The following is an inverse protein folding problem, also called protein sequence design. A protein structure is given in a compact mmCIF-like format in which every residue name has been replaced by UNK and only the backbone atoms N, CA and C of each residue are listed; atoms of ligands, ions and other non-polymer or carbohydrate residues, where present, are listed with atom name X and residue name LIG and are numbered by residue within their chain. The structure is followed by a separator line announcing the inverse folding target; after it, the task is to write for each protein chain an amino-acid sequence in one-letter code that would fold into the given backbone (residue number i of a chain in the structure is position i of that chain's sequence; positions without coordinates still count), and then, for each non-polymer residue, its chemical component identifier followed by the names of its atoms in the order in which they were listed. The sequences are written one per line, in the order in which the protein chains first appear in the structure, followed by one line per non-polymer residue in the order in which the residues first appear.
data_IF_190552921732
#
_entry.id   IF_190552921732
#
_cell.length_a   1.000
_cell.length_b   1.000
_cell.length_c   1.000
_cell.angle_alpha   90.00
_cell.angle_beta   90.00
_cell.angle_gamma   90.00
#
_symmetry.space_group_name_H-M   'P 1'
#
loop_
_entity.id
_entity.type
_entity.pdbx_description
1 polymer ?
#
# COMPACT_ATOMS: atom_id res chain seq x y z
N UNK A 1 -5.12 -1.84 27.20
CA UNK A 1 -5.40 -3.03 27.55
C UNK A 1 -7.03 -3.13 27.27
N UNK A 2 -7.66 -2.31 27.56
CA UNK A 2 -8.55 -1.45 27.92
C UNK A 2 -9.13 -1.10 26.78
N UNK A 3 -8.56 -0.38 25.65
CA UNK A 3 -9.07 -0.09 24.18
C UNK A 3 -9.38 -1.36 23.18
N UNK A 4 -8.19 -2.67 23.59
CA UNK A 4 -8.48 -3.55 22.67
C UNK A 4 -9.62 -4.60 23.23
N UNK A 5 -9.97 -4.41 24.32
CA UNK A 5 -11.26 -5.05 24.84
C UNK A 5 -12.56 -4.28 24.28
N UNK A 6 -12.76 -3.36 24.41
CA UNK A 6 -13.57 -2.40 23.86
C UNK A 6 -13.88 -2.41 22.72
N UNK A 7 -12.91 -2.78 21.45
CA UNK A 7 -12.73 -2.91 20.25
C UNK A 7 -13.20 -4.43 20.17
N UNK A 8 -12.68 -5.35 20.91
CA UNK A 8 -13.07 -6.72 20.66
C UNK A 8 -14.32 -7.70 21.00
N UNK A 9 -15.19 -7.00 22.00
CA UNK A 9 -16.58 -7.58 22.34
C UNK A 9 -17.47 -6.69 21.63
N UNK A 10 -17.53 -5.46 20.80
CA UNK A 10 -18.05 -5.07 19.65
C UNK A 10 -17.68 -5.74 17.96
N UNK A 11 -16.22 -5.86 17.50
CA UNK A 11 -16.00 -6.50 16.96
C UNK A 11 -16.46 -8.05 16.67
N UNK A 12 -16.28 -8.94 18.12
CA UNK A 12 -16.50 -10.37 17.77
C UNK A 12 -17.84 -11.21 16.97
N UNK A 13 -18.69 -10.35 17.46
CA UNK A 13 -19.82 -10.88 16.48
C UNK A 13 -20.10 -10.49 14.61
N UNK A 14 -19.30 -9.33 14.16
CA UNK A 14 -18.88 -9.20 13.26
C UNK A 14 -17.49 -9.60 12.52
N UNK A 15 -16.49 -10.06 13.36
CA UNK A 15 -15.75 -10.75 12.85
C UNK A 15 -15.79 -12.24 13.04
N UNK A 16 -16.74 -13.23 13.54
CA UNK A 16 -17.18 -13.99 13.53
C UNK A 16 -17.86 -14.35 12.30
N UNK A 17 -18.83 -13.44 12.05
CA UNK A 17 -19.86 -13.28 10.59
C UNK A 17 -18.45 -13.51 9.47
N UNK A 18 -17.49 -12.38 9.41
CA UNK A 18 -16.93 -12.22 8.62
C UNK A 18 -15.88 -13.55 8.26
N UNK A 19 -15.58 -14.10 9.25
CA UNK A 19 -15.00 -15.72 9.32
C UNK A 19 -15.97 -16.29 8.63
N UNK A 20 -17.31 -16.86 8.54
CA UNK A 20 -17.70 -17.32 8.14
C UNK A 20 -18.07 -17.09 6.53
N UNK A 21 -18.41 -15.70 6.43
CA UNK A 21 -18.07 -15.74 4.94
C UNK A 21 -16.74 -15.72 4.39
N UNK A 22 -15.86 -15.62 4.72
CA UNK A 22 -14.32 -15.98 4.58
C UNK A 22 -14.73 -17.98 4.21
N UNK A 23 -15.29 -18.73 5.25
CA UNK A 23 -15.07 -19.83 5.09
C UNK A 23 -15.38 -20.25 4.12
N UNK A 24 -17.18 -19.49 3.46
CA UNK A 24 -17.76 -19.83 1.99
C UNK A 24 -17.18 -19.45 0.97
N UNK A 25 -16.16 -18.59 1.01
CA UNK A 25 -15.44 -17.77 -0.17
C UNK A 25 -14.04 -18.40 -0.26
N UNK A 26 -13.28 -19.35 0.28
CA UNK A 26 -11.94 -19.40 0.61
C UNK A 26 -11.02 -19.35 -0.70
N UNK A 27 -11.53 -19.63 -1.52
CA UNK A 27 -10.71 -19.73 -3.26
C UNK A 27 -10.55 -17.95 -3.63
N UNK A 28 -11.63 -16.85 -3.66
CA UNK A 28 -11.25 -16.21 -3.35
C UNK A 28 -10.67 -14.41 -2.72
N UNK A 29 -10.93 -15.17 -1.18
CA UNK A 29 -10.13 -14.61 -0.51
C UNK A 29 -8.70 -15.09 -0.28
N UNK A 30 -8.39 -16.58 -0.81
CA UNK A 30 -6.98 -16.66 -0.90
C UNK A 30 -6.39 -16.32 -1.94
N UNK A 31 -7.10 -16.20 -3.20
CA UNK A 31 -6.44 -15.32 -4.04
C UNK A 31 -6.21 -13.84 -3.78
N UNK A 32 -7.46 -13.09 -3.40
CA UNK A 32 -7.18 -11.84 -3.12
C UNK A 32 -5.84 -11.37 -2.18
N UNK A 33 -5.49 -12.50 -1.25
CA UNK A 33 -4.63 -12.66 -0.22
C UNK A 33 -2.99 -12.84 -1.00
N UNK A 34 -3.44 -13.68 -1.97
CA UNK A 34 -1.66 -13.44 -3.22
C UNK A 34 -1.72 -12.62 -4.15
N UNK A 35 -2.82 -11.86 -3.98
CA UNK A 35 -2.69 -10.51 -5.13
C UNK A 35 -1.99 -9.49 -3.97
N UNK A 36 -2.28 -9.56 -3.07
CA UNK A 36 -1.98 -8.24 -2.04
C UNK A 36 -0.67 -8.37 -1.73
N UNK A 37 -0.26 -10.36 -1.72
CA UNK A 37 1.15 -10.79 -1.16
C UNK A 37 2.04 -9.99 -2.16
N UNK A 38 1.71 -10.03 -3.32
CA UNK A 38 2.56 -10.04 -4.74
C UNK A 38 2.62 -8.11 -4.83
N UNK A 39 1.98 -7.37 -4.70
CA UNK A 39 1.46 -5.85 -4.62
C UNK A 39 2.36 -5.57 -3.46
N UNK A 40 2.84 -6.20 -2.57
CA UNK A 40 3.57 -6.17 -1.24
C UNK A 40 5.35 -6.00 -1.91
N UNK A 41 5.11 -7.00 -2.47
CA UNK A 41 6.33 -7.46 -3.11
C UNK A 41 7.01 -6.22 -4.19
N UNK A 42 5.87 -6.08 -4.89
CA UNK A 42 6.08 -4.72 -6.08
C UNK A 42 6.50 -3.45 -5.08
N UNK A 43 5.87 -3.46 -4.02
CA UNK A 43 6.40 -2.34 -3.27
C UNK A 43 7.63 -2.47 -2.66
N UNK A 44 7.89 -3.37 -2.29
CA UNK A 44 9.54 -3.24 -1.59
C UNK A 44 10.26 -2.96 -2.79
N UNK A 45 10.27 -3.50 -4.10
CA UNK A 45 11.24 -3.56 -5.27
C UNK A 45 11.15 -2.21 -5.48
N UNK A 46 9.72 -1.96 -5.37
CA UNK A 46 9.67 -0.14 -6.28
C UNK A 46 10.35 0.80 -4.98
N UNK A 47 10.39 0.57 -3.85
CA UNK A 47 11.39 1.11 -2.66
C UNK A 47 12.72 1.11 -3.05
N UNK A 48 13.28 -0.05 -3.15
CA UNK A 48 14.59 -0.89 -3.34
C UNK A 48 15.42 -0.21 -4.53
N UNK A 49 14.38 0.01 -5.53
CA UNK A 49 14.72 0.33 -7.05
C UNK A 49 15.33 2.32 -6.87
N UNK A 50 13.72 3.15 -6.10
CA UNK A 50 14.20 4.43 -5.83
C UNK A 50 15.09 4.52 -4.73
N UNK A 51 15.65 3.83 -3.88
CA UNK A 51 17.19 4.33 -3.12
C UNK A 51 18.19 3.62 -4.03
N UNK A 52 18.10 2.93 -4.97
CA UNK A 52 19.78 2.50 -6.37
C UNK A 52 19.54 3.19 -6.93
N UNK A 53 18.50 4.20 -7.45
CA UNK A 53 18.80 4.73 -8.78
C UNK A 53 19.63 6.28 -8.51
N UNK A 54 19.60 6.69 -7.39
CA UNK A 54 20.10 8.46 -6.57
C UNK A 54 19.21 9.26 -7.17
N UNK A 55 18.15 8.88 -8.23
CA UNK A 55 17.34 10.20 -8.71
C UNK A 55 16.70 10.86 -7.44
N UNK A 56 16.71 10.20 -5.97
CA UNK A 56 16.49 10.85 -4.70
C UNK A 56 17.80 11.59 -4.00
N UNK A 57 18.67 11.30 -4.84
CA UNK A 57 20.08 12.54 -4.06
C UNK A 57 20.13 13.63 -4.49
N UNK A 58 18.99 14.41 -5.40
CA UNK A 58 19.39 16.03 -5.45
C UNK A 58 18.30 16.40 -4.15
N UNK A 59 19.28 17.19 -3.80
CA UNK A 59 18.52 18.35 -2.63
C UNK A 59 17.14 19.03 -2.17
N UNK A 60 16.36 17.78 -2.96
CA UNK A 60 14.82 18.11 -3.38
C UNK A 60 13.70 17.07 -2.78
N UNK A 61 14.94 15.73 -3.09
CA UNK A 61 13.86 14.56 -2.98
C UNK A 61 13.50 14.34 -1.45
N UNK A 62 12.74 13.93 -0.66
CA UNK A 62 12.70 13.48 0.51
C UNK A 62 13.05 11.95 1.08
N UNK A 63 14.62 12.09 0.99
CA UNK A 63 14.42 10.28 2.00
C UNK A 63 13.79 10.15 2.24
N UNK A 64 12.73 10.26 2.64
CA UNK A 64 11.84 9.38 3.41
C UNK A 64 10.99 8.17 2.35
N UNK A 65 10.44 8.88 1.60
CA UNK A 65 9.56 8.09 0.49
C UNK A 65 10.05 6.75 0.18
N UNK A 66 11.40 6.12 -0.12
CA UNK A 66 11.62 4.62 -0.36
C UNK A 66 11.48 4.19 0.48
N UNK A 67 11.47 4.51 1.76
CA UNK A 67 11.46 3.87 3.44
C UNK A 67 10.23 3.66 3.60
N UNK A 68 9.17 4.65 3.21
CA UNK A 68 8.01 4.42 3.42
C UNK A 68 6.98 3.60 2.64
N UNK A 69 7.43 3.28 1.37
CA UNK A 69 7.38 2.36 0.23
C UNK A 69 7.74 1.06 0.41
N UNK A 70 9.36 0.86 1.40
CA UNK A 70 9.22 -0.34 2.14
C UNK A 70 8.34 -0.42 2.62
N UNK A 71 8.20 0.13 4.06
CA UNK A 71 7.53 -0.13 5.00
C UNK A 71 5.98 -0.65 4.79
N UNK A 72 5.52 0.08 4.17
CA UNK A 72 4.41 -0.05 3.54
C UNK A 72 4.13 -2.00 2.54
N UNK A 73 5.30 -1.64 1.72
CA UNK A 73 5.41 -3.03 1.52
C UNK A 73 5.44 -4.33 2.07
N UNK A 74 6.18 -4.20 3.56
CA UNK A 74 6.56 -5.16 4.48
C UNK A 74 5.09 -5.70 4.93
N UNK A 75 4.07 -4.46 5.44
CA UNK A 75 3.00 -4.56 6.05
C UNK A 75 2.11 -5.07 4.99
N UNK A 76 2.03 -4.87 3.58
CA UNK A 76 1.04 -5.31 2.43
C UNK A 76 1.38 -6.89 2.51
N UNK A 77 2.92 -6.89 2.58
CA UNK A 77 2.79 -8.16 2.45
C UNK A 77 2.77 -9.54 3.67
N UNK A 78 2.82 -8.99 4.57
CA UNK A 78 2.35 -9.44 6.12
C UNK A 78 0.73 -9.74 5.62
N UNK A 79 0.10 -8.37 5.76
CA UNK A 79 -1.16 -8.73 5.53
C UNK A 79 -1.93 -9.83 4.73
N UNK A 80 -1.31 -9.25 3.17
CA UNK A 80 -1.68 -10.48 2.57
C UNK A 80 -1.51 -12.45 2.76
N UNK A 81 -0.06 -12.22 3.49
CA UNK A 81 0.26 -13.41 3.44
C UNK A 81 -1.26 -14.06 4.77
N UNK A 82 -1.08 -12.93 6.17
CA UNK A 82 -1.86 -13.36 6.30
C UNK A 82 -3.71 -13.54 6.09
N UNK A 83 -4.18 -13.09 5.01
CA UNK A 83 -5.22 -13.66 4.30
C UNK A 83 -5.34 -14.71 3.30
N UNK A 84 -3.67 -15.39 3.15
CA UNK A 84 -3.82 -16.42 2.49
C UNK A 84 -4.19 -17.82 3.74
N UNK A 85 -3.39 -17.08 4.91
CA UNK A 85 -3.25 -18.23 5.64
C UNK A 85 -4.42 -18.49 6.64
N UNK A 86 -5.61 -17.23 6.76
CA UNK A 86 -7.09 -17.32 7.21
C UNK A 86 -7.90 -18.34 6.22
N UNK A 87 -7.28 -18.07 5.00
CA UNK A 87 -8.33 -18.62 3.79
C UNK A 87 -8.24 -20.35 4.00
N UNK A 88 -6.78 -20.93 4.22
CA UNK A 88 -6.64 -22.34 4.74
C UNK A 88 -7.17 -22.99 6.16
N UNK A 89 -7.55 -21.45 7.38
CA UNK A 89 -7.50 -21.93 8.54
C UNK A 89 -8.58 -21.79 8.67
N UNK A 90 -9.48 -21.29 7.64
CA UNK A 90 -11.14 -21.08 8.28
C UNK A 90 -12.43 -22.60 8.22
N UNK A 91 -11.23 -23.23 8.76
CA UNK A 91 -12.42 -24.36 9.72
C UNK A 91 -13.33 -23.60 11.16
N UNK A 92 -14.49 -24.22 11.22
CA UNK A 92 -14.78 -23.61 12.47
C UNK A 92 -14.66 -23.82 13.71
N UNK A 93 -13.56 -25.18 13.73
CA UNK A 93 -12.68 -25.71 14.78
C UNK A 93 -11.26 -24.98 15.08
N UNK A 94 -10.56 -23.88 14.74
CA UNK A 94 -9.45 -22.97 14.60
C UNK A 94 -10.15 -21.55 14.95
N UNK A 95 -11.09 -21.08 15.64
CA UNK A 95 -11.30 -19.78 15.40
C UNK A 95 -10.57 -18.63 16.32
N UNK A 96 -10.04 -19.17 17.60
CA UNK A 96 -8.94 -18.61 18.02
C UNK A 96 -7.83 -17.86 17.37
N UNK A 97 -7.33 -18.81 16.68
CA UNK A 97 -5.96 -18.43 15.76
C UNK A 97 -6.07 -17.78 14.26
N UNK A 98 -7.87 -18.20 14.10
CA UNK A 98 -7.95 -17.26 13.00
C UNK A 98 -8.32 -15.87 13.29
N UNK A 99 -8.99 -15.61 14.60
CA UNK A 99 -9.35 -14.15 15.02
C UNK A 99 -7.52 -13.75 15.70
N UNK A 100 -6.61 -13.87 16.37
CA UNK A 100 -5.10 -13.20 16.07
C UNK A 100 -4.86 -12.85 14.91
N UNK A 101 -4.88 -13.85 13.62
CA UNK A 101 -4.31 -13.34 12.50
C UNK A 101 -5.24 -12.53 12.30
N UNK A 102 -6.38 -12.42 11.69
CA UNK A 102 -7.21 -11.39 11.67
C UNK A 102 -7.21 -9.59 11.82
N UNK A 103 -6.74 -9.89 13.11
CA UNK A 103 -6.50 -8.88 14.41
C UNK A 103 -4.85 -8.17 13.14
N UNK A 104 -4.09 -9.33 13.49
CA UNK A 104 -2.76 -8.58 12.62
C UNK A 104 -2.80 -8.12 11.31
N UNK A 105 -3.84 -8.72 10.51
CA UNK A 105 -4.07 -8.18 9.37
C UNK A 105 -4.64 -6.98 9.55
N UNK A 106 -5.23 -6.69 10.46
CA UNK A 106 -6.36 -5.44 9.76
C UNK A 106 -5.11 -4.30 10.79
N UNK A 107 -4.95 -4.75 11.91
CA UNK A 107 -3.43 -3.48 12.64
C UNK A 107 -2.21 -3.26 11.27
N UNK A 108 -1.57 -4.14 10.31
CA UNK A 108 -0.68 -4.03 9.74
C UNK A 108 -1.22 -3.50 8.50
N UNK A 109 -2.31 -4.05 7.98
CA UNK A 109 -3.06 -3.10 6.66
C UNK A 109 -3.25 -1.84 7.09
N UNK A 110 -3.54 -1.22 8.41
CA UNK A 110 -3.63 0.06 8.82
C UNK A 110 -2.34 0.69 8.83
N UNK A 111 -1.17 0.50 9.20
CA UNK A 111 0.31 0.72 9.46
C UNK A 111 0.68 0.66 8.01
N UNK A 112 0.41 0.09 6.81
CA UNK A 112 0.71 -0.32 5.58
C UNK A 112 0.03 0.97 4.78
N UNK A 113 -1.04 0.45 4.79
CA UNK A 113 -1.64 1.85 3.83
C UNK A 113 -1.49 3.46 4.32
N UNK A 114 -1.47 3.76 5.53
CA UNK A 114 -0.91 4.87 6.21
C UNK A 114 0.31 5.42 5.67
N UNK A 115 1.08 3.82 5.51
CA UNK A 115 2.81 4.94 4.95
C UNK A 115 2.53 5.26 3.66
N UNK A 116 2.20 4.28 2.81
CA UNK A 116 2.23 4.60 0.63
C UNK A 116 1.43 5.49 1.13
N UNK A 117 0.39 5.99 2.08
CA UNK A 117 -0.21 7.72 1.83
C UNK A 117 0.38 8.97 1.66
N UNK A 118 1.28 8.64 3.29
CA UNK A 118 2.16 9.62 3.53
C UNK A 118 3.61 9.71 2.14
N UNK A 119 3.49 8.22 1.63
CA UNK A 119 4.59 8.05 0.75
C UNK A 119 4.12 9.16 -0.46
N UNK A 120 3.12 8.76 -1.30
CA UNK A 120 2.43 9.28 -2.14
C UNK A 120 2.49 11.05 -2.34
N UNK A 121 2.08 11.19 -0.64
CA UNK A 121 1.41 13.07 -0.49
C UNK A 121 2.80 13.62 -0.83
N UNK A 122 3.79 13.21 -0.11
CA UNK A 122 5.19 13.39 -0.41
C UNK A 122 5.78 13.57 -1.95
N UNK A 123 5.55 12.34 -2.49
CA UNK A 123 6.22 12.22 -3.82
C UNK A 123 5.17 13.09 -4.72
N UNK A 124 4.30 13.09 -4.44
CA UNK A 124 3.31 14.64 -4.90
C UNK A 124 3.78 16.01 -5.24
N UNK A 125 4.37 16.00 -4.08
CA UNK A 125 4.81 17.32 -3.68
C UNK A 125 6.51 17.23 -4.58
N UNK A 126 7.14 16.15 -4.80
CA UNK A 126 8.11 16.36 -5.52
C UNK A 126 7.41 16.41 -7.03
N UNK A 127 6.62 15.63 -7.54
CA UNK A 127 6.04 15.50 -9.00
C UNK A 127 6.09 16.84 -9.27
N UNK A 128 5.38 17.94 -8.23
CA UNK A 128 4.79 18.88 -8.76
C UNK A 128 6.08 20.19 -8.93
N UNK A 129 7.40 19.94 -8.26
CA UNK A 129 8.63 20.51 -7.82
C UNK A 129 9.00 19.91 -9.31
N UNK A 130 9.66 18.88 -9.89
CA UNK A 130 10.18 18.58 -11.14
C UNK A 130 9.67 19.06 -12.45
N UNK A 131 7.96 19.44 -12.28
CA UNK A 131 7.31 19.89 -13.39
C UNK A 131 7.15 18.68 -14.91
N UNK A 132 7.23 18.97 -15.69
CA UNK A 132 6.95 18.11 -17.58
C UNK A 132 5.73 17.16 -16.86
N UNK A 133 5.75 16.18 -17.04
CA UNK A 133 4.66 15.05 -17.60
C UNK A 133 4.62 14.41 -15.94
N UNK A 134 5.67 14.64 -15.20
CA UNK A 134 5.40 14.07 -13.92
C UNK A 134 4.57 15.10 -12.82
N UNK A 135 4.59 16.45 -13.02
CA UNK A 135 3.65 17.31 -12.79
C UNK A 135 1.79 17.04 -12.83
N UNK A 136 1.65 16.27 -13.92
CA UNK A 136 0.45 15.68 -14.73
C UNK A 136 -0.02 14.91 -13.61
N UNK A 137 1.30 13.72 -13.09
CA UNK A 137 0.50 12.74 -12.01
C UNK A 137 0.44 13.18 -10.69
N UNK A 138 1.39 14.11 -10.44
CA UNK A 138 1.13 14.68 -8.75
C UNK A 138 -0.19 14.67 -8.45
N UNK A 139 -1.40 15.52 -9.14
CA UNK A 139 -2.62 15.51 -8.29
C UNK A 139 -3.15 14.30 -7.65
N UNK A 140 -2.61 13.28 -8.90
CA UNK A 140 -3.71 11.81 -8.66
C UNK A 140 -2.89 11.28 -7.65
N UNK A 141 -1.27 11.18 -7.67
CA UNK A 141 -1.12 11.03 -6.02
C UNK A 141 -1.18 11.36 -4.55
N UNK A 142 -1.33 12.82 -5.17
CA UNK A 142 -1.97 13.32 -3.77
C UNK A 142 -3.33 12.83 -3.45
N UNK A 143 -4.07 12.58 -4.65
CA UNK A 143 -5.41 12.14 -4.12
C UNK A 143 -5.72 10.85 -3.59
N UNK A 144 -4.77 9.86 -4.40
CA UNK A 144 -4.64 8.67 -4.19
C UNK A 144 -3.83 8.31 -2.77
N UNK A 145 -3.22 9.06 -2.09
CA UNK A 145 -2.32 9.19 -1.01
C UNK A 145 -3.82 9.52 0.10
N UNK A 146 -4.39 10.63 0.04
CA UNK A 146 -5.37 11.01 0.91
C UNK A 146 -6.08 9.91 1.24
N UNK A 147 -7.10 9.28 0.00
CA UNK A 147 -7.42 8.46 0.28
C UNK A 147 -7.35 7.11 0.93
N UNK A 148 -5.97 6.87 1.11
CA UNK A 148 -5.10 6.10 1.54
C UNK A 148 -5.52 6.28 3.47
N UNK A 149 -5.57 7.04 3.56
CA UNK A 149 -5.84 7.55 5.34
C UNK A 149 -6.91 7.26 5.51
N UNK A 150 -8.12 7.34 4.47
CA UNK A 150 -9.72 7.40 4.81
C UNK A 150 -10.05 5.77 4.40
N UNK A 151 -9.27 4.74 3.95
CA UNK A 151 -9.34 3.61 3.67
C UNK A 151 -10.10 2.80 5.15
N UNK A 152 -9.69 3.30 6.21
CA UNK A 152 -9.91 3.06 7.54
C UNK A 152 -11.13 3.83 8.27
N UNK A 153 -12.06 4.73 7.66
CA UNK A 153 -12.94 5.81 8.21
C UNK A 153 -14.34 4.97 7.90
N UNK A 154 -14.51 4.48 6.54
CA UNK A 154 -15.33 4.05 5.97
C UNK A 154 -15.23 2.24 5.49
N UNK A 155 -16.42 1.65 6.28
CA UNK A 155 -16.36 0.39 6.62
C UNK A 155 -17.13 -0.22 5.10
N UNK A 156 -16.87 0.76 4.14
CA UNK A 156 -17.06 0.22 2.73
C UNK A 156 -15.93 -0.41 1.96
N UNK A 157 -16.29 -1.92 2.24
CA UNK A 157 -15.62 -2.63 1.12
C UNK A 157 -15.33 -1.95 -0.18
N UNK A 158 -16.05 -1.06 -1.02
CA UNK A 158 -15.90 -0.71 -2.08
C UNK A 158 -14.71 0.46 -1.92
N UNK A 159 -14.59 1.25 -1.25
CA UNK A 159 -13.57 2.40 -1.05
C UNK A 159 -11.82 1.57 -0.84
N UNK A 160 -11.89 0.25 -0.56
CA UNK A 160 -10.95 -0.59 -0.69
C UNK A 160 -10.51 -1.22 -2.07
N UNK A 161 -11.39 -1.60 -2.48
CA UNK A 161 -11.53 -1.58 -3.86
C UNK A 161 -11.05 -1.19 -4.95
N UNK A 162 -11.37 0.41 -4.80
CA UNK A 162 -12.03 1.26 -6.06
C UNK A 162 -10.06 2.13 -5.66
N UNK A 163 -9.62 2.19 -4.31
CA UNK A 163 -8.48 3.22 -3.75
C UNK A 163 -7.50 2.23 -4.46
N UNK A 164 -7.66 0.65 -4.06
CA UNK A 164 -6.80 -0.39 -4.33
C UNK A 164 -6.29 -0.70 -5.79
N UNK A 165 -7.26 -0.43 -6.63
CA UNK A 165 -6.94 -0.49 -7.91
C UNK A 165 -6.49 0.79 -8.88
N UNK A 166 -6.94 1.89 -8.30
CA UNK A 166 -6.31 3.03 -8.22
C UNK A 166 -4.74 2.98 -8.14
N UNK A 167 -4.31 2.94 -6.98
CA UNK A 167 -3.38 2.53 -6.12
C UNK A 167 -2.41 1.96 -7.62
N UNK A 168 -3.27 0.57 -7.61
CA UNK A 168 -2.46 -0.59 -8.57
C UNK A 168 -1.84 -0.10 -9.96
N UNK A 169 -2.91 0.72 -10.20
CA UNK A 169 -2.74 1.49 -11.68
C UNK A 169 -1.61 3.01 -12.04
N UNK A 170 -1.76 3.49 -10.96
CA UNK A 170 -0.82 4.37 -10.59
C UNK A 170 0.87 3.91 -10.16
N UNK A 171 1.18 2.86 -9.46
CA UNK A 171 1.97 1.88 -9.73
C UNK A 171 2.62 1.43 -11.03
N UNK A 172 1.51 1.31 -12.26
CA UNK A 172 1.89 0.67 -13.04
C UNK A 172 2.39 1.81 -14.02
N UNK A 173 1.97 3.24 -14.23
CA UNK A 173 1.85 4.01 -14.72
C UNK A 173 3.24 4.68 -14.07
N UNK A 174 3.68 4.89 -13.19
CA UNK A 174 4.68 4.96 -12.18
C UNK A 174 6.09 4.47 -12.82
N UNK A 175 5.78 2.80 -12.74
CA UNK A 175 6.63 1.93 -13.03
C UNK A 175 7.28 2.09 -14.03
N UNK A 176 6.15 2.09 -15.65
CA UNK A 176 6.60 2.10 -16.73
C UNK A 176 7.31 3.64 -16.86
N UNK A 177 6.93 4.34 -16.33
CA UNK A 177 7.19 6.08 -16.41
C UNK A 177 9.21 5.89 -16.05
N UNK A 178 9.39 5.10 -14.86
CA UNK A 178 10.63 4.82 -14.31
C UNK A 178 11.25 3.88 -15.59
N UNK A 179 10.88 2.94 -15.75
CA UNK A 179 11.59 1.64 -16.53
C UNK A 179 12.09 2.13 -18.43
N UNK A 180 11.23 3.15 -18.63
CA UNK A 180 11.28 3.56 -19.87
C UNK A 180 12.40 4.65 -20.07
N UNK A 181 12.93 4.77 -18.95
CA UNK A 181 13.93 6.85 -18.45
C UNK A 181 13.43 7.68 -19.02
N UNK A 182 11.96 7.59 -19.04
CA UNK A 182 11.30 9.03 -19.74
C UNK A 182 11.49 9.98 -18.65
N UNK A 183 11.66 9.54 -17.04
CA UNK A 183 11.51 10.71 -15.85
C UNK A 183 13.05 10.81 -15.72
N UNK A 184 14.36 10.32 -15.57
CA UNK A 184 15.28 10.14 -16.09
C UNK A 184 16.29 10.91 -16.96
N UNK A 185 15.72 10.55 -18.18
CA UNK A 185 16.19 11.53 -19.52
C UNK A 185 15.89 13.11 -19.38
N UNK A 186 14.36 13.10 -18.50
CA UNK A 186 13.75 14.71 -18.45
C UNK A 186 14.49 15.40 -16.92
N UNK A 187 14.78 14.86 -15.56
CA UNK A 187 15.39 15.10 -15.09
C UNK A 187 16.91 15.35 -14.85
N UNK A 188 17.38 14.78 -15.85
CA UNK A 188 18.91 15.17 -16.35
C UNK A 188 18.57 16.92 -17.54
N UNK A 189 17.69 16.75 -17.91
CA UNK A 189 17.63 17.88 -18.70
C UNK A 189 17.25 18.97 -18.13
N UNK A 190 15.97 18.96 -17.10
CA UNK A 190 15.91 20.02 -16.37
C UNK A 190 16.61 20.46 -15.17
N UNK A 191 17.25 19.25 -14.52
CA UNK A 191 18.57 19.80 -13.49
C UNK A 191 19.64 19.78 -13.36
N UNK A 192 19.96 18.89 -14.76
CA UNK A 192 21.64 18.32 -14.52
C UNK A 192 22.64 19.18 -15.43
N UNK A 193 21.93 20.33 -16.00
CA UNK A 193 22.82 21.06 -16.50
C UNK A 193 23.58 22.52 -15.95
N UNK A 194 24.62 21.65 -15.02
CA UNK A 194 25.00 22.59 -14.09
C UNK A 194 25.56 21.74 -12.74
N UNK A 195 27.07 20.84 -13.58
CA UNK A 195 28.08 20.68 -13.14
C UNK A 195 28.81 20.56 -13.87
N UNK A 196 30.15 21.61 -14.40
CA UNK A 196 31.18 21.00 -15.19
C UNK A 196 32.20 21.51 -13.84
#
# INVERSE_FOLDING_TARGET
MVIARVVADADQATLQESLRAVADNRAMYGLSGLARLLSGVTLLVAGWFLLRTRIIRGRWATPLVPYLFILSGVCTAISGACAVLIAVYAAPTVAAVALVISSLRWIVGKVGFAAAGVALIVAARYQWRVGGVLRRVAPVSAVIGVAMQFIWLDAATIMHRVVGTAFFLWLLVIGTMLATGRVERRFIATYGGGED
#
